data_IF_925343356071
#
_entry.id   IF_925343356071
#
_cell.length_a   1.000
_cell.length_b   1.000
_cell.length_c   1.000
_cell.angle_alpha   90.00
_cell.angle_beta   90.00
_cell.angle_gamma   90.00
#
_symmetry.space_group_name_H-M   'P 1'
#
loop_
_entity.id
_entity.type
_entity.pdbx_description
1 polymer ?
#
# COMPACT_ATOMS: atom_id res chain seq x y z
N UNK A 1 -1.30 -26.20 -9.53
CA UNK A 1 -0.66 -24.87 -8.92
C UNK A 1 -1.34 -23.86 -9.86
N UNK A 2 -1.74 -22.46 -9.48
CA UNK A 2 -2.19 -21.27 -10.13
C UNK A 2 -1.21 -20.10 -9.78
N UNK A 3 -0.77 -18.79 -10.67
CA UNK A 3 -0.09 -18.49 -10.69
C UNK A 3 -0.86 -17.08 -11.21
N UNK A 4 -0.12 -15.56 -10.76
CA UNK A 4 -0.74 -14.77 -10.51
C UNK A 4 -0.73 -14.05 -9.19
N UNK A 5 -0.69 -14.43 -8.42
CA UNK A 5 -0.91 -14.27 -6.93
C UNK A 5 0.51 -14.12 -6.37
N UNK A 6 1.52 -14.44 -6.26
CA UNK A 6 3.07 -14.65 -5.65
C UNK A 6 2.70 -13.33 -5.32
N UNK A 7 3.20 -12.25 -6.20
CA UNK A 7 3.10 -10.99 -5.36
C UNK A 7 2.51 -10.42 -3.97
N UNK A 8 1.55 -11.05 -3.57
CA UNK A 8 0.67 -10.62 -2.79
C UNK A 8 1.07 -11.76 -1.32
N UNK A 9 2.04 -12.59 -1.44
CA UNK A 9 2.70 -13.69 -0.45
C UNK A 9 3.44 -12.72 0.65
N UNK A 10 4.56 -11.51 -0.19
CA UNK A 10 4.50 -10.20 0.84
C UNK A 10 3.81 -9.02 1.40
N UNK A 11 2.36 -9.20 1.07
CA UNK A 11 1.37 -8.31 1.44
C UNK A 11 0.73 -8.69 2.70
N UNK A 12 1.05 -8.23 3.91
CA UNK A 12 0.14 -8.60 4.97
C UNK A 12 -1.45 -7.80 4.94
N UNK A 13 -2.41 -8.40 5.40
CA UNK A 13 -3.36 -7.89 5.39
C UNK A 13 -4.83 -8.82 5.02
N UNK A 14 -6.24 -8.62 4.66
CA UNK A 14 -7.44 -9.47 4.12
C UNK A 14 -6.96 -9.15 2.40
N UNK A 15 -7.59 -10.05 1.91
CA UNK A 15 -8.28 -10.45 0.40
C UNK A 15 -9.14 -9.14 0.19
N UNK A 16 -9.79 -8.38 0.90
CA UNK A 16 -10.79 -7.63 0.94
C UNK A 16 -10.24 -6.35 0.84
N UNK A 17 -9.13 -6.24 1.82
CA UNK A 17 -8.30 -5.03 1.87
C UNK A 17 -7.68 -4.82 0.64
N UNK A 18 -6.94 -6.21 -0.05
CA UNK A 18 -6.21 -6.04 -1.39
C UNK A 18 -7.01 -5.48 -2.21
N UNK A 19 -8.06 -5.69 -2.94
CA UNK A 19 -9.33 -5.53 -3.59
C UNK A 19 -9.62 -3.81 -3.64
N UNK A 20 -9.47 -3.47 -1.99
CA UNK A 20 -10.28 -2.18 -1.54
C UNK A 20 -8.96 -1.43 -1.88
N UNK A 21 -7.67 -1.56 -2.16
CA UNK A 21 -6.08 -0.47 -1.82
C UNK A 21 -5.81 -1.11 -3.43
N UNK A 22 -6.94 -1.99 -4.35
CA UNK A 22 -6.25 -2.28 -5.09
C UNK A 22 -4.16 -2.96 -5.12
N UNK A 23 -4.29 -3.98 -3.71
CA UNK A 23 -3.02 -3.86 -3.57
C UNK A 23 -2.04 -4.01 -4.80
N UNK A 24 -0.75 -4.13 -5.01
CA UNK A 24 0.05 -4.33 -5.83
C UNK A 24 1.42 -4.28 -5.63
N UNK A 25 2.75 -4.78 -6.12
CA UNK A 25 4.40 -4.68 -5.89
C UNK A 25 4.88 -5.36 -6.83
N UNK A 26 5.92 -4.85 -7.08
CA UNK A 26 6.80 -5.30 -8.86
C UNK A 26 5.96 -5.54 -10.04
N UNK A 27 5.01 -4.19 -10.29
CA UNK A 27 4.44 -4.44 -11.54
C UNK A 27 3.19 -4.71 -11.54
N UNK A 28 3.02 -5.78 -10.58
CA UNK A 28 1.47 -6.73 -10.39
C UNK A 28 0.55 -6.05 -9.58
N UNK A 29 -0.79 -5.95 -10.03
CA UNK A 29 -1.70 -5.38 -8.74
C UNK A 29 -3.26 -6.28 -8.81
N UNK A 30 -4.19 -6.32 -8.02
CA UNK A 30 -5.17 -6.47 -7.76
C UNK A 30 -6.02 -6.66 -9.05
N UNK A 31 -6.26 -5.58 -9.73
CA UNK A 31 -6.74 -5.68 -10.97
C UNK A 31 -6.51 -6.33 -12.26
N UNK A 32 -4.96 -6.79 -11.96
CA UNK A 32 -4.46 -7.80 -13.02
C UNK A 32 -5.41 -9.24 -13.54
N UNK A 33 -5.54 -9.44 -11.98
CA UNK A 33 -6.27 -10.79 -11.49
C UNK A 33 -7.52 -11.11 -10.94
N UNK A 34 -7.90 -9.88 -10.96
CA UNK A 34 -9.32 -9.99 -10.19
C UNK A 34 -10.53 -9.75 -11.35
N UNK A 35 -11.19 -10.59 -11.14
CA UNK A 35 -12.71 -10.83 -11.93
C UNK A 35 -14.03 -9.98 -11.48
N UNK A 36 -14.36 -10.27 -10.25
CA UNK A 36 -15.65 -10.12 -9.64
C UNK A 36 -15.34 -10.04 -7.91
N UNK A 37 -16.15 -9.29 -7.00
CA UNK A 37 -16.25 -9.55 -5.83
C UNK A 37 -17.77 -9.37 -5.48
N UNK A 38 -18.15 -9.85 -4.35
CA UNK A 38 -19.31 -9.94 -3.70
C UNK A 38 -19.65 -9.39 -2.31
N UNK A 39 -20.55 -8.50 -2.13
CA UNK A 39 -19.83 -7.58 -0.87
C UNK A 39 -21.44 -6.99 -0.43
N UNK A 40 -21.36 -7.05 0.71
CA UNK A 40 -22.35 -6.10 1.32
C UNK A 40 -22.42 -4.45 1.42
N UNK A 41 -23.50 -3.90 1.42
CA UNK A 41 -23.51 -2.48 1.82
C UNK A 41 -23.97 -2.42 3.05
N UNK A 42 -23.80 -1.47 3.98
CA UNK A 42 -23.95 -0.87 4.87
C UNK A 42 -25.28 -1.68 5.70
N UNK A 43 -26.90 -1.34 4.54
CA UNK A 43 -27.40 -1.59 4.51
C UNK A 43 -27.98 -3.46 4.87
N UNK A 44 -27.33 -4.11 4.58
CA UNK A 44 -27.03 -5.27 4.53
C UNK A 44 -27.60 -5.95 3.27
N UNK A 45 -27.55 -5.30 1.99
CA UNK A 45 -27.67 -6.20 1.06
C UNK A 45 -26.41 -6.03 0.49
N UNK A 46 -26.94 -7.48 -0.74
CA UNK A 46 -25.92 -8.04 -1.70
C UNK A 46 -25.74 -7.05 -2.67
N UNK A 47 -24.01 -6.56 -2.81
CA UNK A 47 -24.10 -6.37 -4.32
C UNK A 47 -22.65 -7.13 -4.92
N UNK A 48 -22.92 -6.82 -6.35
CA UNK A 48 -21.64 -7.59 -7.05
C UNK A 48 -21.45 -6.25 -7.78
N UNK A 49 -19.72 -6.42 -7.72
CA UNK A 49 -18.99 -5.71 -9.18
C UNK A 49 -17.97 -6.38 -9.92
N UNK A 50 -17.69 -6.27 -11.06
CA UNK A 50 -16.68 -7.12 -12.06
C UNK A 50 -15.79 -6.03 -12.15
N UNK A 51 -15.00 -6.44 -12.61
CA UNK A 51 -13.80 -5.75 -13.11
C UNK A 51 -14.06 -5.27 -14.70
N UNK A 52 -13.78 -3.46 -14.27
CA UNK A 52 -14.02 -2.97 -15.66
C UNK A 52 -12.81 -1.80 -15.85
N UNK A 53 -12.70 -1.26 -16.90
CA UNK A 53 -11.69 -0.33 -16.79
C UNK A 53 -11.72 0.95 -15.98
N UNK A 54 -12.97 0.96 -15.01
CA UNK A 54 -12.96 2.12 -14.45
C UNK A 54 -13.05 1.83 -12.75
N UNK A 55 -12.78 0.51 -12.65
CA UNK A 55 -12.82 -0.39 -10.96
C UNK A 55 -12.20 0.02 -10.75
N UNK A 56 -10.72 0.29 -11.05
CA UNK A 56 -9.33 -0.07 -10.56
C UNK A 56 -8.61 1.35 -10.42
N UNK A 57 -7.35 1.97 -9.91
CA UNK A 57 -6.72 3.28 -10.16
C UNK A 57 -5.97 2.55 -9.10
N UNK A 58 -4.73 3.56 -9.21
CA UNK A 58 -3.56 3.61 -8.70
C UNK A 58 -4.04 3.37 -6.99
N UNK A 59 -3.96 2.58 -6.04
CA UNK A 59 -3.81 2.29 -4.71
C UNK A 59 -5.22 2.87 -4.36
N UNK A 60 -6.31 2.26 -5.54
CA UNK A 60 -7.62 2.74 -5.00
C UNK A 60 -8.75 2.31 -5.72
N UNK A 61 -9.89 1.53 -5.35
CA UNK A 61 -10.93 0.87 -5.95
C UNK A 61 -11.95 1.97 -5.85
N UNK A 62 -12.41 2.03 -7.04
CA UNK A 62 -13.70 3.08 -7.38
C UNK A 62 -14.65 2.67 -6.84
N UNK A 63 -15.34 1.73 -6.59
CA UNK A 63 -16.50 0.62 -6.49
C UNK A 63 -16.84 0.52 -5.15
N UNK A 64 -16.11 0.22 -4.45
CA UNK A 64 -16.02 0.02 -2.86
C UNK A 64 -16.28 0.35 -1.71
N UNK A 65 -16.45 1.61 -2.28
CA UNK A 65 -16.05 2.37 -1.07
C UNK A 65 -18.00 2.66 -0.58
N UNK A 66 -18.23 2.45 0.99
CA UNK A 66 -18.86 1.71 1.78
C UNK A 66 -19.54 0.35 1.51
N UNK A 67 -19.12 -0.50 1.20
CA UNK A 67 -18.93 -1.80 0.79
C UNK A 67 -17.73 -2.92 1.49
N UNK A 68 -18.77 -3.83 1.62
CA UNK A 68 -17.66 -4.90 2.86
C UNK A 68 -18.01 -5.79 1.73
N UNK A 69 -16.19 -6.39 1.29
CA UNK A 69 -15.89 -7.54 0.74
C UNK A 69 -16.26 -8.62 1.33
N UNK A 70 -17.24 -9.72 0.98
CA UNK A 70 -17.55 -10.80 1.36
C UNK A 70 -16.54 -12.03 0.54
N UNK A 71 -16.80 -11.93 -0.18
CA UNK A 71 -15.87 -12.94 -1.43
C UNK A 71 -15.79 -12.16 -2.46
N UNK A 72 -14.59 -13.29 -3.51
CA UNK A 72 -14.04 -12.85 -4.70
C UNK A 72 -13.19 -13.85 -6.02
N UNK A 73 -13.98 -13.68 -7.22
CA UNK A 73 -13.16 -14.45 -8.26
C UNK A 73 -11.72 -13.77 -8.76
N UNK A 74 -11.28 -14.42 -8.92
CA UNK A 74 -9.81 -14.31 -9.76
C UNK A 74 -9.79 -15.44 -10.74
N UNK A 75 -8.76 -14.51 -11.64
CA UNK A 75 -8.01 -15.38 -12.66
C UNK A 75 -7.48 -16.42 -12.33
N UNK A 76 -7.73 -17.66 -13.14
CA UNK A 76 -7.29 -18.87 -12.89
C UNK A 76 -6.01 -19.30 -13.78
N UNK A 77 -5.30 -18.75 -13.46
CA UNK A 77 -3.56 -19.17 -14.83
C UNK A 77 -3.33 -20.23 -14.17
N UNK A 78 -3.45 -21.52 -14.95
CA UNK A 78 -2.13 -22.43 -14.34
C UNK A 78 -0.58 -22.08 -14.61
N UNK A 79 0.11 -22.40 -13.67
CA UNK A 79 1.64 -22.04 -13.98
C UNK A 79 1.99 -23.45 -12.73
N UNK A 80 3.97 -23.41 -13.85
CA UNK A 80 4.08 -24.29 -12.47
C UNK A 80 4.74 -24.18 -11.14
N UNK A 81 4.63 -25.39 -10.23
CA UNK A 81 4.74 -25.17 -8.88
C UNK A 81 6.32 -24.32 -8.36
N UNK A 82 7.19 -24.88 -8.75
CA UNK A 82 8.91 -24.67 -9.04
C UNK A 82 8.70 -23.23 -9.38
N UNK A 83 8.30 -22.38 -10.57
CA UNK A 83 8.41 -21.42 -10.74
C UNK A 83 7.46 -20.47 -10.31
N UNK A 84 6.48 -21.11 -9.71
CA UNK A 84 5.79 -19.88 -8.72
C UNK A 84 5.94 -19.76 -7.02
N UNK A 85 6.69 -20.67 -6.55
CA UNK A 85 7.26 -20.77 -5.04
C UNK A 85 8.19 -20.41 -5.12
N UNK A 86 9.60 -20.56 -6.52
CA UNK A 86 10.71 -19.22 -6.89
C UNK A 86 10.23 -17.85 -6.43
N UNK A 87 9.77 -17.35 -7.61
CA UNK A 87 8.93 -16.04 -7.83
C UNK A 87 8.43 -15.54 -6.16
N UNK A 88 7.34 -16.33 -5.29
CA UNK A 88 7.30 -15.96 -3.95
C UNK A 88 8.29 -15.47 -2.88
N UNK A 89 9.11 -17.03 -3.05
CA UNK A 89 10.48 -16.49 -1.72
C UNK A 89 11.33 -14.98 -2.47
N UNK A 90 11.73 -14.98 -3.69
CA UNK A 90 11.96 -13.38 -4.51
C UNK A 90 11.18 -12.44 -3.46
N UNK A 91 9.97 -12.48 -3.90
CA UNK A 91 8.89 -11.36 -3.47
C UNK A 91 9.43 -10.84 -1.65
N UNK A 92 9.11 -11.89 -1.31
CA UNK A 92 9.04 -12.06 0.31
C UNK A 92 10.98 -11.83 1.02
N UNK A 93 11.66 -12.14 -0.01
CA UNK A 93 13.51 -11.62 0.44
C UNK A 93 13.13 -10.12 -0.06
N UNK A 94 12.79 -10.28 -1.20
CA UNK A 94 13.24 -8.67 -1.48
C UNK A 94 12.56 -7.37 -0.83
N UNK A 95 11.35 -7.77 -0.24
CA UNK A 95 10.79 -6.84 0.60
C UNK A 95 11.75 -6.85 2.38
N UNK A 96 11.78 -8.10 2.68
CA UNK A 96 12.86 -8.53 3.72
C UNK A 96 14.31 -7.54 3.65
N UNK A 97 14.63 -7.85 2.77
CA UNK A 97 16.05 -6.63 2.30
C UNK A 97 16.02 -5.33 2.62
N UNK A 98 14.48 -4.24 1.60
CA UNK A 98 14.36 -3.37 1.11
C UNK A 98 13.16 -2.65 2.72
N UNK A 99 12.33 -3.43 2.96
CA UNK A 99 10.95 -2.62 4.09
C UNK A 99 11.83 -3.09 5.68
N UNK A 100 11.22 -2.14 6.74
CA UNK A 100 11.32 -2.80 8.39
C UNK A 100 10.63 -3.74 7.94
N UNK A 101 10.87 -4.79 8.99
CA UNK A 101 10.79 -6.16 9.94
C UNK A 101 10.50 -5.69 11.14
N UNK A 102 9.25 -6.42 11.94
CA UNK A 102 9.25 -6.80 13.95
C UNK A 102 9.24 -5.39 13.92
N UNK A 103 8.75 -4.23 13.26
CA UNK A 103 8.51 -2.61 13.96
C UNK A 103 7.28 -2.26 14.06
N UNK A 104 6.81 -1.33 14.52
CA UNK A 104 5.41 -1.04 14.37
C UNK A 104 5.35 0.19 13.04
N UNK A 105 4.52 -0.21 12.12
CA UNK A 105 4.50 0.77 10.80
C UNK A 105 3.47 0.33 10.69
N UNK A 106 2.78 1.11 9.44
CA UNK A 106 1.55 1.17 8.32
C UNK A 106 1.60 0.82 7.51
N UNK A 107 2.81 0.67 6.87
CA UNK A 107 3.97 0.06 5.66
C UNK A 107 3.76 1.93 4.97
N UNK A 108 3.81 1.92 3.35
CA UNK A 108 4.47 2.52 3.04
C UNK A 108 3.19 3.70 3.22
N UNK A 109 3.92 5.29 3.37
CA UNK A 109 3.02 6.41 4.09
C UNK A 109 2.66 7.01 3.16
N UNK A 110 3.46 7.20 2.38
CA UNK A 110 3.17 8.28 0.75
C UNK A 110 2.63 7.10 0.00
N UNK A 111 1.83 7.44 -1.46
CA UNK A 111 1.70 7.32 -2.79
C UNK A 111 3.28 7.04 -3.90
N UNK A 112 3.37 6.54 -4.47
CA UNK A 112 4.43 7.24 -5.39
C UNK A 112 3.86 8.05 -6.32
N UNK A 113 4.55 9.49 -6.80
CA UNK A 113 3.99 10.99 -7.44
C UNK A 113 3.84 9.77 -8.78
N UNK A 114 3.07 10.65 -9.90
CA UNK A 114 2.92 10.39 -11.02
C UNK A 114 4.05 9.51 -11.74
N UNK A 115 3.92 8.93 -12.62
CA UNK A 115 4.98 8.12 -13.48
C UNK A 115 6.05 9.62 -14.26
N UNK A 116 5.75 10.63 -14.59
CA UNK A 116 6.00 11.37 -15.48
C UNK A 116 6.73 12.49 -14.02
N UNK A 117 6.64 12.48 -12.77
CA UNK A 117 7.66 12.81 -11.94
C UNK A 117 9.57 11.85 -12.49
N UNK A 118 9.01 10.95 -12.35
CA UNK A 118 10.23 9.98 -12.45
C UNK A 118 10.87 9.62 -11.58
N UNK A 119 10.19 10.17 -10.10
CA UNK A 119 10.90 9.78 -8.40
C UNK A 119 9.83 9.06 -8.08
N UNK A 120 10.24 8.17 -7.13
CA UNK A 120 9.51 7.69 -6.18
C UNK A 120 9.38 8.56 -4.45
N UNK A 121 8.32 8.46 -3.69
CA UNK A 121 7.99 9.00 -2.62
C UNK A 121 9.54 8.86 -1.62
N UNK A 122 10.08 7.58 -1.61
CA UNK A 122 11.14 7.65 -0.72
C UNK A 122 12.11 8.23 -1.26
N UNK A 123 12.25 8.60 -2.40
CA UNK A 123 13.82 9.27 -3.17
C UNK A 123 13.54 10.81 -2.96
N UNK A 124 12.20 11.30 -3.35
CA UNK A 124 11.91 12.53 -2.88
C UNK A 124 12.20 13.14 -1.38
N UNK A 125 11.56 12.31 -0.68
CA UNK A 125 11.89 12.29 0.80
C UNK A 125 13.46 12.51 1.33
N UNK A 126 13.44 11.75 0.73
CA UNK A 126 15.67 11.47 1.09
C UNK A 126 16.33 12.71 0.41
N UNK A 127 16.28 13.09 -1.26
CA UNK A 127 16.31 14.53 -1.37
C UNK A 127 16.66 15.54 -0.83
N UNK A 128 15.36 15.74 0.16
CA UNK A 128 14.78 16.82 1.17
C UNK A 128 15.19 16.67 2.34
N UNK A 129 16.84 15.53 2.42
CA UNK A 129 17.09 15.49 3.86
C UNK A 129 17.04 14.87 4.69
N UNK A 130 15.56 14.13 4.54
CA UNK A 130 15.01 13.81 5.90
C UNK A 130 14.74 12.11 6.28
N UNK A 131 16.34 11.62 5.84
CA UNK A 131 16.32 10.10 6.16
C UNK A 131 16.45 9.56 7.23
N UNK A 132 17.13 10.56 8.05
CA UNK A 132 17.09 10.60 9.54
C UNK A 132 15.95 11.25 10.45
N UNK A 133 15.17 11.73 9.81
CA UNK A 133 14.47 13.11 10.49
C UNK A 133 13.39 11.88 11.78
N UNK A 134 13.78 12.80 12.19
CA UNK A 134 12.57 12.00 13.77
C UNK A 134 12.08 13.58 14.54
N UNK A 135 10.70 13.21 15.35
CA UNK A 135 10.16 14.66 16.09
C UNK A 135 9.34 13.69 17.29
N UNK A 136 9.23 13.95 18.08
CA UNK A 136 8.44 13.46 19.29
C UNK A 136 8.43 11.99 19.73
N UNK A 137 9.68 11.15 19.01
CA UNK A 137 9.63 10.30 19.53
C UNK A 137 9.33 8.85 18.69
N UNK A 138 8.62 9.79 17.07
CA UNK A 138 8.48 8.75 15.43
C UNK A 138 9.35 9.04 14.58
N UNK A 139 10.09 8.11 14.09
CA UNK A 139 11.04 8.40 13.19
C UNK A 139 10.91 7.62 11.50
N UNK A 140 11.28 8.15 10.60
CA UNK A 140 11.51 7.29 9.53
C UNK A 140 12.36 6.00 9.77
N UNK A 141 12.12 4.84 9.13
CA UNK A 141 13.05 3.75 9.34
C UNK A 141 14.06 4.28 8.48
N UNK A 142 15.31 3.48 8.81
CA UNK A 142 16.35 3.46 8.58
C UNK A 142 16.56 2.57 7.23
N UNK A 143 15.72 1.56 6.95
CA UNK A 143 15.85 0.85 5.93
C UNK A 143 14.80 1.10 4.26
N UNK A 144 14.14 2.12 4.84
CA UNK A 144 13.05 2.59 4.12
C UNK A 144 12.43 4.21 4.03
N UNK A 145 12.77 5.33 3.77
CA UNK A 145 12.17 6.75 4.21
C UNK A 145 10.58 6.92 4.03
N UNK A 146 10.09 5.46 3.51
CA UNK A 146 8.70 6.16 3.41
C UNK A 146 8.01 5.32 4.32
N UNK A 147 8.70 4.52 5.57
CA UNK A 147 8.03 4.80 6.53
C UNK A 147 8.20 4.76 7.61
N UNK A 148 7.35 5.38 8.19
CA UNK A 148 6.86 6.04 9.35
C UNK A 148 7.20 4.76 11.00
N UNK A 149 7.54 4.90 11.84
CA UNK A 149 8.28 3.98 12.63
C UNK A 149 7.63 4.58 13.98
N UNK A 150 6.86 4.06 14.39
CA UNK A 150 6.06 4.36 15.86
C UNK A 150 6.80 3.02 16.95
N UNK A 151 7.85 3.34 17.29
CA UNK A 151 8.00 1.80 18.92
C UNK A 151 7.96 2.72 19.35
N UNK A 152 7.97 4.09 20.26
CA UNK A 152 7.59 4.24 21.37
C UNK A 152 5.80 4.29 21.92
N UNK A 153 4.60 4.15 21.06
CA UNK A 153 3.39 3.90 21.26
C UNK A 153 2.83 5.02 21.02
N UNK A 154 3.41 6.05 20.52
CA UNK A 154 2.76 7.24 20.27
C UNK A 154 1.15 7.21 19.42
N UNK A 155 0.62 8.66 19.71
CA UNK A 155 -0.42 8.44 19.15
C UNK A 155 -0.90 8.81 17.72
N UNK A 156 -2.21 8.03 17.19
CA UNK A 156 -2.42 8.54 15.57
C UNK A 156 -2.10 10.25 15.39
N UNK A 157 -2.63 11.17 16.01
CA UNK A 157 -2.73 12.31 15.53
C UNK A 157 -1.05 12.85 15.45
N UNK A 158 -0.25 11.93 16.39
CA UNK A 158 1.32 12.51 16.38
C UNK A 158 1.85 12.07 15.09
N UNK A 159 1.07 10.73 14.64
CA UNK A 159 1.99 10.28 13.52
C UNK A 159 1.52 10.80 12.59
N UNK A 160 0.21 10.93 12.32
CA UNK A 160 -0.32 12.40 11.09
C UNK A 160 0.20 13.84 11.20
N UNK A 161 0.61 14.34 12.45
CA UNK A 161 1.68 15.71 12.43
C UNK A 161 3.10 15.13 11.74
N UNK A 162 3.59 14.17 11.92
CA UNK A 162 4.58 13.71 11.38
C UNK A 162 4.63 13.82 10.37
N UNK A 163 3.52 12.92 9.49
CA UNK A 163 3.57 13.13 8.11
C UNK A 163 3.49 14.45 7.77
N UNK A 164 2.53 15.27 7.99
CA UNK A 164 2.20 16.49 7.31
C UNK A 164 3.63 17.33 7.42
N UNK A 165 4.04 17.28 8.39
CA UNK A 165 5.96 17.83 8.53
C UNK A 165 6.11 17.25 7.58
N UNK A 166 6.86 15.85 6.90
CA UNK A 166 7.37 15.63 5.96
C UNK A 166 6.47 16.09 4.90
N UNK A 167 5.31 16.20 4.40
CA UNK A 167 4.47 16.52 3.31
C UNK A 167 5.25 18.03 3.06
N UNK A 168 5.24 18.47 3.61
CA UNK A 168 5.62 20.36 3.90
C UNK A 168 6.98 20.06 3.30
N UNK A 169 8.38 19.53 4.11
CA UNK A 169 9.31 19.80 3.67
C UNK A 169 9.62 19.06 2.64
N UNK A 170 9.32 18.25 2.25
CA UNK A 170 9.28 17.78 0.66
C UNK A 170 8.61 18.72 -0.28
N UNK A 171 7.82 19.25 0.21
CA UNK A 171 6.94 20.34 -1.14
C UNK A 171 8.07 21.73 -1.28
N UNK A 172 8.58 21.74 0.15
CA UNK A 172 9.13 23.33 0.05
C UNK A 172 10.50 22.69 -1.12
N UNK A 173 11.17 21.56 -0.62
CA UNK A 173 12.55 21.06 -1.41
C UNK A 173 12.63 20.76 -2.51
N UNK A 174 11.12 20.21 -3.42
CA UNK A 174 10.92 20.15 -4.74
C UNK A 174 9.50 20.02 -5.35
N UNK A 175 8.82 20.80 -4.82
CA UNK A 175 7.90 21.31 -5.37
C UNK A 175 6.68 20.35 -5.14
N UNK A 176 6.72 19.18 -4.80
CA UNK A 176 5.76 18.34 -5.19
C UNK A 176 5.01 18.20 -3.97
N UNK A 177 3.84 17.33 -3.87
CA UNK A 177 3.06 17.31 -2.27
C UNK A 177 2.98 15.80 -2.54
N UNK A 178 3.26 15.17 -1.59
CA UNK A 178 2.77 13.76 -1.63
C UNK A 178 1.77 13.23 -0.96
N UNK A 179 0.85 12.70 -1.92
CA UNK A 179 -0.42 12.19 -1.37
C UNK A 179 -0.29 10.89 -0.06
N UNK A 180 -1.20 10.73 0.66
CA UNK A 180 -1.33 9.54 1.85
C UNK A 180 -1.80 8.63 0.94
N UNK A 181 -0.68 7.33 1.04
CA UNK A 181 -1.27 5.48 0.90
C UNK A 181 -2.18 5.12 1.97
N UNK A 182 -1.65 5.33 3.31
CA UNK A 182 -2.21 4.89 4.32
C UNK A 182 -3.65 5.60 4.46
N UNK A 183 -4.63 4.88 5.24
CA UNK A 183 -6.00 5.87 5.42
C UNK A 183 -6.23 6.01 6.85
N UNK A 184 -6.46 7.53 7.08
CA UNK A 184 -6.45 8.34 8.32
C UNK A 184 -8.21 8.25 8.58
N UNK A 185 -8.28 7.23 9.40
CA UNK A 185 -9.96 6.89 10.11
C UNK A 185 -10.22 8.23 11.59
N UNK A 186 -11.38 8.49 11.76
CA UNK A 186 -11.80 8.95 13.32
C UNK A 186 -11.91 10.55 13.06
N UNK A 187 -11.86 11.17 14.45
CA UNK A 187 -11.69 12.23 14.58
C UNK A 187 -10.61 12.54 15.27
N UNK A 188 -10.21 13.38 15.04
CA UNK A 188 -8.52 13.97 15.49
C UNK A 188 -8.83 14.32 17.38
#
# INVERSE_FOLDING_TARGET
SYSGFEYLSGIPGSIGGAIYMNAGCYGTEVKDIFLKAYCLDYDGNTRTFENTSDTFSYRKNNIVNNLIVIDADFKKTKGDFQTIEHKMKEVVSSKKTTQPEKIRTAGSTFKNPKKSIGKKAWELIEESGLRSFKMNGISLSPKHANFIVNQQFKSSNMIEDFGEVIREKVFNQTGIMLDWEIQIIGDR
#
